data_IF_652628149758
#
_entry.id   IF_652628149758
#
_cell.length_a   1.000
_cell.length_b   1.000
_cell.length_c   1.000
_cell.angle_alpha   90.00
_cell.angle_beta   90.00
_cell.angle_gamma   90.00
#
_symmetry.space_group_name_H-M   'P 1'
#
loop_
_entity.id
_entity.type
_entity.pdbx_description
1 polymer ?
#
# COMPACT_ATOMS: atom_id res chain seq x y z
N UNK A 1 0.63 19.71 11.56
CA UNK A 1 -0.11 19.20 10.14
C UNK A 1 1.32 18.36 9.25
N UNK A 2 0.44 17.26 8.60
CA UNK A 2 1.26 16.42 7.80
C UNK A 2 1.44 17.33 6.04
N UNK A 3 0.78 18.28 6.15
CA UNK A 3 0.53 18.23 4.53
C UNK A 3 0.03 19.75 4.83
N UNK A 4 0.29 20.39 3.33
CA UNK A 4 -0.09 22.25 3.01
C UNK A 4 -1.79 22.61 3.36
N UNK A 5 -2.55 21.29 2.25
CA UNK A 5 -3.87 21.67 2.37
C UNK A 5 -4.89 21.32 3.49
N UNK A 6 -4.47 20.74 4.38
CA UNK A 6 -4.92 20.67 6.40
C UNK A 6 -4.74 21.84 6.94
N UNK A 7 -3.27 22.49 6.69
CA UNK A 7 -3.04 23.56 6.96
C UNK A 7 -3.87 24.70 6.58
N UNK A 8 -4.17 24.87 5.69
CA UNK A 8 -5.29 26.14 4.92
C UNK A 8 -6.58 25.40 5.79
N UNK A 9 -6.87 24.46 5.87
CA UNK A 9 -8.12 24.81 6.38
C UNK A 9 -8.30 24.57 8.23
N UNK A 10 -7.00 24.70 8.50
CA UNK A 10 -6.63 24.93 10.09
C UNK A 10 -6.80 26.61 9.89
N UNK A 11 -5.96 27.75 9.11
CA UNK A 11 -6.05 28.79 8.84
C UNK A 11 -7.59 29.44 8.91
N UNK A 12 -8.58 28.49 7.72
CA UNK A 12 -9.94 28.94 7.90
C UNK A 12 -11.08 28.59 9.00
N UNK A 13 -10.02 27.79 10.31
CA UNK A 13 -10.79 27.56 11.27
C UNK A 13 -10.06 28.59 12.14
N UNK A 14 -9.44 29.28 12.08
CA UNK A 14 -8.91 30.57 13.08
C UNK A 14 -8.11 30.04 13.36
N UNK A 15 -7.18 28.55 13.69
CA UNK A 15 -6.56 27.74 14.18
C UNK A 15 -4.97 28.31 14.16
N UNK A 16 -4.46 29.32 14.72
CA UNK A 16 -2.95 29.95 14.40
C UNK A 16 -1.91 29.37 14.54
N UNK A 17 -1.82 28.37 15.68
CA UNK A 17 -0.75 27.97 16.42
C UNK A 17 -0.52 26.15 15.88
N UNK A 18 -0.41 26.40 14.41
CA UNK A 18 0.23 25.32 14.25
C UNK A 18 1.34 25.08 13.57
N UNK A 19 2.51 23.80 13.49
CA UNK A 19 3.58 23.89 12.59
C UNK A 19 3.28 22.78 11.42
N UNK A 20 3.37 22.96 10.12
CA UNK A 20 3.78 21.65 9.28
C UNK A 20 4.78 21.08 8.94
N UNK A 21 4.85 19.51 9.92
CA UNK A 21 5.85 18.76 9.80
C UNK A 21 5.62 17.40 8.87
N UNK A 22 6.98 16.88 8.86
CA UNK A 22 7.02 15.48 8.21
C UNK A 22 5.83 14.40 8.75
N UNK A 23 5.75 13.27 7.75
CA UNK A 23 4.85 12.22 8.19
C UNK A 23 5.88 11.74 9.57
N UNK A 24 5.37 11.28 10.78
CA UNK A 24 5.73 10.54 11.73
C UNK A 24 6.35 8.84 11.49
N UNK A 25 5.72 8.69 10.46
CA UNK A 25 6.12 6.92 9.94
C UNK A 25 7.57 6.94 9.48
N UNK A 26 8.05 8.63 8.40
CA UNK A 26 9.09 8.29 8.42
C UNK A 26 10.14 8.30 9.45
N UNK A 27 9.99 8.67 10.57
CA UNK A 27 11.12 9.09 12.21
C UNK A 27 10.91 7.54 12.68
N UNK A 28 9.68 6.84 12.45
CA UNK A 28 9.50 5.21 13.10
C UNK A 28 11.00 4.18 12.50
N UNK A 29 11.64 3.50 12.69
CA UNK A 29 12.62 3.04 12.72
C UNK A 29 11.88 1.56 13.13
N UNK A 30 11.90 0.28 11.88
CA UNK A 30 11.64 -1.28 12.89
C UNK A 30 12.78 -1.55 13.35
N UNK A 31 12.33 -2.42 14.08
CA UNK A 31 13.38 -3.49 14.44
C UNK A 31 14.22 -4.36 13.60
N UNK A 32 15.13 -4.07 13.06
CA UNK A 32 15.67 -4.77 12.15
C UNK A 32 16.37 -6.02 12.32
N UNK A 33 16.48 -6.48 13.71
CA UNK A 33 17.30 -7.62 14.29
C UNK A 33 16.52 -8.88 14.17
N UNK A 34 15.22 -9.42 13.55
CA UNK A 34 14.71 -10.80 13.61
C UNK A 34 13.83 -11.21 12.46
N UNK A 35 13.78 -10.13 11.04
CA UNK A 35 12.48 -10.71 9.97
C UNK A 35 13.61 -10.85 8.95
N UNK A 36 14.05 -11.97 8.20
CA UNK A 36 14.15 -12.65 6.87
C UNK A 36 13.38 -12.15 5.80
N UNK A 37 13.57 -11.41 5.20
CA UNK A 37 13.52 -11.10 3.86
C UNK A 37 12.43 -11.86 3.24
N UNK A 38 11.11 -12.06 3.62
CA UNK A 38 10.06 -13.08 2.62
C UNK A 38 10.01 -13.52 1.04
N UNK A 39 10.98 -11.92 0.94
CA UNK A 39 9.84 -12.10 -0.76
C UNK A 39 11.32 -11.67 -1.15
N UNK A 40 12.61 -12.12 -2.40
CA UNK A 40 13.30 -11.02 -3.16
C UNK A 40 12.66 -11.29 -4.48
N UNK A 41 12.88 -9.99 -4.73
CA UNK A 41 12.55 -9.61 -6.50
C UNK A 41 10.71 -10.01 -6.49
N UNK A 42 9.99 -9.72 -5.62
CA UNK A 42 8.27 -9.61 -5.85
C UNK A 42 7.97 -8.14 -6.08
N UNK A 43 6.54 -7.95 -7.17
CA UNK A 43 6.18 -6.80 -6.84
C UNK A 43 5.17 -7.13 -6.32
N UNK A 44 4.98 -5.79 -5.12
CA UNK A 44 4.05 -5.42 -3.77
C UNK A 44 2.73 -4.81 -4.83
N UNK A 45 1.38 -5.27 -3.82
CA UNK A 45 0.10 -4.26 -3.90
C UNK A 45 -0.52 -3.93 -2.95
N UNK A 46 -0.26 -2.77 -2.95
CA UNK A 46 -1.28 -2.00 -1.15
C UNK A 46 -2.53 -1.43 -1.87
N UNK A 47 -3.23 -2.05 -2.05
CA UNK A 47 -5.07 -1.51 -2.54
C UNK A 47 -5.88 -0.26 -1.45
N UNK A 48 -5.78 0.53 -0.92
CA UNK A 48 -7.17 0.81 -0.63
C UNK A 48 -8.30 0.60 -1.10
N UNK A 49 -9.23 -0.15 -0.02
CA UNK A 49 -10.74 -0.24 -0.05
C UNK A 49 -11.10 1.29 -0.43
N UNK A 50 -12.20 1.49 -1.75
CA UNK A 50 -12.75 2.50 -2.11
C UNK A 50 -13.88 2.61 -2.24
N UNK A 51 -14.92 2.37 -1.12
CA UNK A 51 -16.24 1.95 -1.50
C UNK A 51 -16.80 3.68 -1.06
N UNK A 52 -16.07 3.77 -0.28
CA UNK A 52 -16.75 5.30 0.01
C UNK A 52 -16.83 6.57 -0.43
N UNK A 53 -15.45 6.47 -1.73
CA UNK A 53 -15.32 7.29 -2.49
C UNK A 53 -15.49 6.77 -4.32
N UNK A 54 -15.85 5.83 -4.43
CA UNK A 54 -16.56 5.71 -5.86
C UNK A 54 -17.92 4.86 -5.55
N UNK A 55 -18.30 4.66 -6.77
CA UNK A 55 -18.96 4.42 -7.36
C UNK A 55 -19.03 2.96 -7.81
N UNK A 56 -19.65 1.87 -7.45
CA UNK A 56 -20.04 0.26 -7.76
C UNK A 56 -19.18 0.20 -9.38
N UNK A 57 -19.39 0.68 -10.09
CA UNK A 57 -19.24 0.78 -11.70
C UNK A 57 -17.67 0.93 -12.05
N UNK A 58 -17.43 2.13 -10.82
CA UNK A 58 -16.28 2.74 -10.69
C UNK A 58 -15.12 1.60 -10.14
N UNK A 59 -15.40 1.07 -8.96
CA UNK A 59 -14.47 -0.06 -8.13
C UNK A 59 -14.64 -0.75 -8.67
N UNK A 60 -15.20 -1.66 -10.17
CA UNK A 60 -15.34 -2.68 -11.02
C UNK A 60 -14.59 -2.47 -11.71
N UNK A 61 -14.24 -0.99 -12.31
CA UNK A 61 -12.89 -0.65 -13.94
C UNK A 61 -11.93 -0.66 -12.79
N UNK A 62 -11.95 -0.05 -11.52
CA UNK A 62 -10.67 -0.17 -10.86
C UNK A 62 -9.90 -1.65 -11.00
N UNK A 63 -10.91 -2.63 -10.39
CA UNK A 63 -10.39 -3.74 -10.15
C UNK A 63 -10.05 -4.63 -11.21
N UNK A 64 -10.89 -4.21 -12.51
CA UNK A 64 -10.31 -5.05 -13.75
C UNK A 64 -9.12 -4.51 -14.04
N UNK A 65 -9.06 -3.16 -14.24
CA UNK A 65 -7.71 -2.34 -14.79
C UNK A 65 -6.59 -2.93 -13.80
N UNK A 66 -6.74 -2.90 -12.53
CA UNK A 66 -5.34 -3.58 -11.66
C UNK A 66 -5.11 -4.91 -12.17
N UNK A 67 -6.14 -5.52 -11.95
CA UNK A 67 -6.28 -6.95 -12.64
C UNK A 67 -5.48 -7.54 -13.61
N UNK A 68 -5.77 -6.73 -15.20
CA UNK A 68 -4.84 -6.80 -16.07
C UNK A 68 -3.76 -5.62 -16.15
N UNK A 69 -3.36 -5.22 -15.42
CA UNK A 69 -2.03 -4.73 -15.05
C UNK A 69 -0.90 -5.83 -14.19
N UNK A 70 -1.68 -6.12 -13.32
CA UNK A 70 -0.90 -6.99 -12.51
C UNK A 70 -0.46 -8.64 -13.29
N UNK A 71 -1.92 -9.04 -14.30
CA UNK A 71 -1.40 -9.87 -15.40
C UNK A 71 -0.19 -9.67 -16.11
N UNK A 72 -0.22 -8.69 -16.68
CA UNK A 72 0.97 -8.07 -17.65
C UNK A 72 2.56 -8.34 -16.76
N UNK A 73 2.22 -8.23 -15.63
CA UNK A 73 3.46 -7.79 -14.49
C UNK A 73 3.91 -9.42 -14.02
N UNK A 74 2.77 -10.35 -14.20
CA UNK A 74 3.40 -11.54 -13.84
C UNK A 74 3.48 -12.63 -14.61
N UNK A 75 3.34 -11.88 -16.11
CA UNK A 75 4.42 -12.52 -16.97
C UNK A 75 5.60 -12.26 -17.58
N UNK A 76 6.46 -11.40 -16.61
CA UNK A 76 7.78 -11.46 -16.32
C UNK A 76 8.08 -12.04 -15.24
N UNK A 77 7.57 -13.45 -15.16
CA UNK A 77 8.04 -13.98 -13.74
C UNK A 77 7.88 -13.56 -12.40
N UNK A 78 7.52 -12.14 -12.36
CA UNK A 78 7.83 -11.56 -10.57
C UNK A 78 5.98 -12.34 -10.10
N UNK A 79 6.57 -12.96 -9.07
CA UNK A 79 5.72 -12.76 -7.64
C UNK A 79 5.07 -11.65 -7.35
N UNK A 80 3.49 -11.84 -7.40
CA UNK A 80 2.65 -10.47 -7.07
C UNK A 80 2.44 -11.13 -5.56
N UNK A 81 2.61 -9.84 -4.89
CA UNK A 81 2.75 -10.23 -3.21
C UNK A 81 1.33 -8.56 -3.03
N UNK A 82 0.24 -8.89 -2.25
CA UNK A 82 -0.81 -7.83 -1.86
C UNK A 82 -0.69 -8.40 -0.53
N UNK A 83 -0.54 -6.37 -0.29
CA UNK A 83 -0.43 -6.21 1.14
C UNK A 83 -1.41 -5.76 1.93
N UNK A 84 -1.81 -5.54 2.80
CA UNK A 84 -3.35 -5.61 3.11
C UNK A 84 -2.59 -4.73 4.39
N UNK A 85 -3.29 -3.40 4.38
CA UNK A 85 -2.99 -2.20 5.55
C UNK A 85 -4.29 -2.43 6.64
N UNK A 86 -5.32 -3.06 6.67
CA UNK A 86 -6.53 -2.85 7.04
C UNK A 86 -7.41 -3.79 6.18
N UNK A 87 -8.22 -4.04 7.23
CA UNK A 87 -9.05 -5.62 7.03
C UNK A 87 -9.83 -5.16 5.89
N UNK A 88 -10.50 -4.08 5.27
CA UNK A 88 -11.24 -3.48 4.24
C UNK A 88 -10.34 -3.40 3.21
N UNK A 89 -9.01 -3.60 3.12
CA UNK A 89 -8.18 -3.92 2.08
C UNK A 89 -8.10 -5.21 1.72
N UNK A 90 -8.33 -6.24 2.72
CA UNK A 90 -8.47 -7.14 2.08
C UNK A 90 -8.98 -7.71 1.30
N UNK A 91 -10.14 -7.33 1.14
CA UNK A 91 -11.36 -7.46 -0.03
C UNK A 91 -11.28 -6.84 -0.89
N UNK A 92 -10.38 -5.40 -0.98
CA UNK A 92 -9.90 -5.10 -2.20
C UNK A 92 -8.78 -5.96 -3.12
N UNK A 93 -8.06 -6.27 -2.25
CA UNK A 93 -7.15 -7.43 -2.80
C UNK A 93 -7.40 -8.76 -2.88
N UNK A 94 -8.40 -9.32 -2.55
CA UNK A 94 -9.71 -10.62 -3.11
C UNK A 94 -10.17 -10.44 -4.09
N UNK A 95 -10.70 -8.78 -4.10
CA UNK A 95 -11.45 -8.73 -5.59
C UNK A 95 -10.84 -8.22 -7.07
N UNK A 96 -9.48 -8.05 -6.60
CA UNK A 96 -8.44 -8.05 -7.52
C UNK A 96 -8.03 -8.99 -8.08
N UNK A 97 -7.42 -10.01 -6.91
CA UNK A 97 -6.93 -11.20 -7.26
C UNK A 97 -8.19 -12.24 -7.77
N UNK A 98 -9.63 -12.24 -7.91
CA UNK A 98 -10.17 -12.75 -7.82
C UNK A 98 -10.50 -12.68 -9.80
N UNK A 99 -10.25 -11.50 -10.33
CA UNK A 99 -10.20 -10.85 -11.77
C UNK A 99 -8.48 -11.26 -12.42
N UNK A 100 -7.64 -11.55 -11.75
CA UNK A 100 -6.73 -11.90 -12.64
C UNK A 100 -6.35 -13.47 -13.34
N UNK A 101 -6.20 -13.38 -14.51
CA UNK A 101 -6.08 -14.68 -15.33
C UNK A 101 -5.10 -15.73 -14.90
N UNK A 102 -4.30 -15.61 -13.90
CA UNK A 102 -3.70 -16.50 -12.94
C UNK A 102 -3.30 -15.63 -11.32
N UNK A 103 -4.16 -16.28 -10.70
CA UNK A 103 -4.28 -16.44 -9.29
C UNK A 103 -3.13 -16.74 -8.64
N UNK A 104 -2.50 -18.16 -9.09
CA UNK A 104 -2.01 -18.75 -8.17
C UNK A 104 -0.12 -18.06 -8.21
N UNK A 105 -0.20 -17.13 -9.05
CA UNK A 105 0.92 -16.15 -8.73
C UNK A 105 1.12 -14.81 -7.89
N UNK A 106 -0.36 -14.91 -7.52
CA UNK A 106 -0.15 -13.83 -6.21
C UNK A 106 -0.71 -14.68 -4.85
N UNK A 107 -0.48 -13.79 -3.85
CA UNK A 107 -0.35 -14.28 -3.03
C UNK A 107 -0.94 -12.81 -2.10
N UNK A 108 -1.55 -13.34 -0.75
CA UNK A 108 -2.23 -11.67 0.29
C UNK A 108 -1.92 -12.18 1.16
N UNK A 109 -0.95 -11.59 1.50
CA UNK A 109 -0.44 -11.58 2.53
C UNK A 109 -1.17 -10.03 4.13
N UNK A 110 -1.54 -10.88 5.22
CA UNK A 110 -2.17 -10.07 6.14
C UNK A 110 -1.16 -10.47 7.24
N UNK A 111 -0.73 -9.03 7.89
CA UNK A 111 -0.06 -9.43 9.04
C UNK A 111 -0.90 -8.07 10.02
N UNK A 112 -0.74 -8.43 11.27
CA UNK A 112 -0.51 -7.52 12.04
C UNK A 112 0.41 -6.73 12.67
N UNK A 113 1.64 -7.27 13.12
CA UNK A 113 2.68 -6.36 12.88
C UNK A 113 3.19 -5.85 11.84
N UNK A 114 4.02 -4.16 12.60
CA UNK A 114 4.32 -2.84 11.76
C UNK A 114 5.88 -3.76 11.27
N UNK A 115 6.86 -4.50 11.89
CA UNK A 115 7.56 -4.53 11.56
C UNK A 115 7.89 -6.20 10.59
N UNK A 116 6.54 -6.77 10.35
CA UNK A 116 6.82 -7.79 9.34
C UNK A 116 6.64 -6.76 8.23
N UNK A 117 5.33 -6.12 8.03
CA UNK A 117 4.34 -5.28 7.32
C UNK A 117 6.00 -4.67 6.35
N UNK A 118 6.94 -3.60 7.71
CA UNK A 118 7.82 -3.06 7.05
C UNK A 118 9.04 -4.04 6.16
N UNK A 119 8.93 -5.25 6.93
CA UNK A 119 10.06 -5.89 6.17
C UNK A 119 9.58 -6.15 4.79
N UNK A 120 8.58 -7.05 5.35
CA UNK A 120 7.97 -7.36 3.20
C UNK A 120 8.08 -6.05 2.19
N UNK A 121 7.78 -5.42 2.73
CA UNK A 121 7.85 -3.90 1.59
C UNK A 121 9.29 -3.46 1.64
N UNK A 122 9.98 -3.97 2.42
CA UNK A 122 11.65 -4.04 1.55
C UNK A 122 12.01 -4.85 1.10
N UNK A 123 11.59 -5.95 0.51
CA UNK A 123 12.46 -6.76 -0.04
C UNK A 123 11.17 -6.75 -1.26
N UNK A 124 10.62 -5.87 -1.64
CA UNK A 124 10.29 -5.69 -2.78
C UNK A 124 10.78 -5.23 -3.89
N UNK A 125 10.67 -5.19 -5.05
CA UNK A 125 11.63 -4.86 -6.16
C UNK A 125 10.62 -3.55 -6.99
N UNK A 126 9.64 -3.85 -6.38
CA UNK A 126 8.40 -2.25 -7.23
C UNK A 126 7.22 -3.12 -5.74
N UNK A 127 6.84 -1.85 -5.24
CA UNK A 127 5.37 -1.26 -4.84
C UNK A 127 4.67 -0.62 -5.53
N UNK A 128 3.40 -0.80 -5.77
CA UNK A 128 1.62 -0.30 -6.30
C UNK A 128 1.09 -0.06 -5.33
N UNK A 129 1.17 1.39 -4.51
CA UNK A 129 0.24 1.40 -3.50
C UNK A 129 -0.74 2.90 -3.91
N UNK A 130 -2.11 2.96 -3.16
CA UNK A 130 -2.73 3.77 -3.28
C UNK A 130 -2.77 4.44 -1.86
N UNK A 131 -2.64 3.59 -0.73
CA UNK A 131 -2.65 4.27 0.81
C UNK A 131 -1.35 4.99 0.91
N UNK A 132 -1.03 6.41 1.32
CA UNK A 132 0.13 7.19 2.17
C UNK A 132 0.95 5.86 3.01
N UNK A 133 0.83 5.57 3.35
CA UNK A 133 1.57 4.75 4.65
C UNK A 133 2.46 3.38 3.79
N UNK A 134 1.66 2.63 3.53
CA UNK A 134 2.71 1.94 2.37
C UNK A 134 4.16 2.56 1.48
N UNK A 135 3.30 3.99 0.88
CA UNK A 135 4.43 4.47 0.19
C UNK A 135 5.73 5.52 0.88
N UNK A 136 5.57 5.71 2.28
CA UNK A 136 6.31 6.45 2.83
C UNK A 136 6.96 5.07 3.54
N UNK A 137 6.76 4.04 3.88
CA UNK A 137 7.63 3.26 4.02
C UNK A 137 8.17 2.28 3.33
N UNK A 138 7.77 2.32 1.70
CA UNK A 138 9.06 2.02 1.04
C UNK A 138 9.93 3.46 0.88
N UNK A 139 9.31 4.87 0.55
CA UNK A 139 9.83 6.09 0.61
C UNK A 139 11.64 6.16 1.42
N UNK A 140 11.06 5.90 2.69
CA UNK A 140 11.82 5.60 4.34
C UNK A 140 13.10 4.42 3.65
N UNK A 141 12.70 3.27 3.32
CA UNK A 141 13.85 2.05 2.98
C UNK A 141 14.48 2.23 1.71
N UNK A 142 13.86 3.20 0.94
CA UNK A 142 15.24 3.48 0.17
C UNK A 142 16.31 4.99 0.75
N UNK A 143 16.06 5.44 1.39
CA UNK A 143 16.97 6.81 1.80
C UNK A 143 17.69 6.15 3.03
#
# INVERSE_FOLDING_TARGET
>A
MREPYSAKLLDKLGVKNYQIVVDIAILVRADRSNHSFIYSEAIGVGPAMLKYTLTKEEVERYVVAHAHCLDELATHHEEIVFLSSSSDDIVMCQMIMAKMKDPNRAKIIVTNDVDEYESSIRGLKLLLATRMHPSIIAFKNFI
#
